data_IF_583160659233
#
_entry.id   IF_583160659233
#
_cell.length_a   1.000
_cell.length_b   1.000
_cell.length_c   1.000
_cell.angle_alpha   90.00
_cell.angle_beta   90.00
_cell.angle_gamma   90.00
#
_symmetry.space_group_name_H-M   'P 1'
#
loop_
_entity.id
_entity.type
_entity.pdbx_description
1 polymer ?
#
# COMPACT_ATOMS: atom_id res chain seq x y z
N UNK A 1 43.49 14.45 30.10
CA UNK A 1 43.17 14.54 28.61
C UNK A 1 43.18 13.50 27.92
N UNK A 2 44.90 12.99 28.17
CA UNK A 2 45.36 11.48 26.57
C UNK A 2 44.45 10.69 27.53
N UNK A 3 43.94 10.26 28.55
CA UNK A 3 43.61 8.97 28.61
C UNK A 3 41.92 9.09 28.26
N UNK A 4 41.07 10.23 28.46
CA UNK A 4 39.90 10.50 28.09
C UNK A 4 40.33 10.08 26.14
N UNK A 5 40.59 10.90 25.35
CA UNK A 5 40.62 10.71 24.05
C UNK A 5 41.52 9.17 23.87
N UNK A 6 41.93 8.49 24.73
CA UNK A 6 42.34 6.80 24.55
C UNK A 6 41.23 6.26 24.28
N UNK A 7 40.08 6.53 25.65
CA UNK A 7 39.17 5.68 25.67
C UNK A 7 38.37 5.85 24.89
N UNK A 8 37.97 7.40 24.10
CA UNK A 8 36.96 7.57 23.29
C UNK A 8 37.82 6.99 21.96
N UNK A 9 38.82 6.46 21.08
CA UNK A 9 38.72 6.36 20.35
C UNK A 9 39.26 4.63 20.05
N UNK A 10 39.18 4.11 21.57
CA UNK A 10 38.49 2.73 21.52
C UNK A 10 37.23 2.27 21.08
N UNK A 11 36.81 3.74 21.50
CA UNK A 11 34.95 3.20 21.56
C UNK A 11 34.38 3.08 20.24
N UNK A 12 35.15 4.38 19.63
CA UNK A 12 34.85 4.76 18.35
C UNK A 12 35.32 3.13 17.42
N UNK A 13 36.59 2.87 17.93
CA UNK A 13 36.76 1.88 17.01
C UNK A 13 35.89 0.24 17.15
N UNK A 14 35.60 0.28 18.53
CA UNK A 14 34.88 -0.75 18.60
C UNK A 14 33.42 -0.48 18.39
N UNK A 15 32.32 0.74 17.48
CA UNK A 15 31.84 0.78 17.17
C UNK A 15 31.67 0.52 15.89
N UNK A 16 32.59 1.18 15.34
CA UNK A 16 33.31 0.69 13.75
C UNK A 16 33.36 -0.98 13.06
N UNK A 17 34.05 -1.95 14.16
CA UNK A 17 34.12 -2.94 13.93
C UNK A 17 33.11 -3.68 14.06
N UNK A 18 32.16 -3.36 15.28
CA UNK A 18 30.62 -4.13 15.44
C UNK A 18 29.83 -3.54 14.09
N UNK A 19 29.65 -2.09 13.43
CA UNK A 19 28.98 -2.11 12.52
C UNK A 19 29.75 -2.87 10.48
N UNK A 20 31.11 -2.46 10.66
CA UNK A 20 31.39 -3.38 9.93
C UNK A 20 31.09 -5.27 9.83
N UNK A 21 31.09 -5.66 10.91
CA UNK A 21 30.68 -7.50 11.09
C UNK A 21 29.29 -7.74 10.76
N UNK A 22 28.52 -6.18 11.30
CA UNK A 22 27.18 -6.49 11.01
C UNK A 22 26.68 -6.42 9.77
N UNK A 23 27.21 -5.15 8.67
CA UNK A 23 26.96 -5.59 7.50
C UNK A 23 27.45 -6.93 6.65
N UNK A 24 28.30 -7.43 7.47
CA UNK A 24 28.93 -8.35 6.40
C UNK A 24 27.84 -9.37 6.56
N UNK A 25 27.23 -9.81 8.12
CA UNK A 25 25.92 -10.73 8.21
C UNK A 25 24.81 -10.61 7.46
N UNK A 26 24.55 -9.40 7.30
CA UNK A 26 23.45 -9.45 6.70
C UNK A 26 23.92 -9.40 5.18
N UNK A 27 25.02 -9.45 4.51
CA UNK A 27 25.41 -9.23 3.42
C UNK A 27 25.31 -10.89 2.89
N UNK A 28 25.76 -11.90 3.67
CA UNK A 28 25.79 -13.10 3.88
C UNK A 28 24.17 -13.90 3.69
N UNK A 29 23.72 -13.22 4.55
CA UNK A 29 22.11 -13.95 4.32
C UNK A 29 22.10 -13.55 3.13
N UNK A 30 21.91 -11.99 2.65
CA UNK A 30 20.95 -11.76 1.02
C UNK A 30 21.71 -12.56 0.14
N UNK A 31 23.03 -12.51 0.14
CA UNK A 31 23.56 -13.58 -1.09
C UNK A 31 23.22 -15.23 -0.90
N UNK A 32 23.16 -15.69 0.24
CA UNK A 32 22.15 -17.06 0.63
C UNK A 32 20.79 -17.04 0.37
N UNK A 33 20.21 -16.16 0.58
CA UNK A 33 18.84 -15.85 -0.20
C UNK A 33 18.94 -16.09 -2.27
N UNK A 34 20.03 -14.97 -2.56
CA UNK A 34 19.71 -15.05 -3.79
C UNK A 34 20.59 -16.69 -4.53
N UNK A 35 21.65 -16.91 -3.91
CA UNK A 35 21.97 -18.19 -4.35
C UNK A 35 20.78 -19.49 -4.30
N UNK A 36 20.13 -19.45 -3.64
CA UNK A 36 19.04 -20.10 -3.20
C UNK A 36 17.64 -19.94 -4.30
N UNK A 37 17.47 -19.02 -4.72
CA UNK A 37 16.70 -18.51 -5.62
C UNK A 37 17.05 -19.13 -6.83
N UNK A 38 18.38 -18.65 -6.81
CA UNK A 38 19.21 -19.26 -8.31
C UNK A 38 19.11 -20.97 -8.62
N UNK A 39 18.68 -21.49 -7.55
CA UNK A 39 18.73 -22.54 -7.19
C UNK A 39 20.08 -23.70 -6.87
N UNK A 40 21.11 -22.55 -6.40
CA UNK A 40 22.96 -23.07 -6.06
C UNK A 40 22.63 -23.64 -4.39
N UNK A 41 22.23 -24.44 -4.06
CA UNK A 41 21.90 -24.85 -3.11
C UNK A 41 23.59 -25.06 -2.11
N UNK A 42 24.39 -25.76 -2.73
CA UNK A 42 25.28 -25.99 -1.93
C UNK A 42 26.31 -24.54 -1.41
N UNK A 43 26.03 -23.80 -2.56
CA UNK A 43 26.70 -21.82 -2.17
C UNK A 43 26.07 -21.43 -1.33
N UNK A 44 24.44 -21.59 -1.22
CA UNK A 44 23.31 -21.25 -0.38
C UNK A 44 23.59 -21.67 0.73
N UNK A 45 23.38 -22.49 1.46
CA UNK A 45 23.98 -23.75 2.40
C UNK A 45 24.96 -23.15 3.57
N UNK A 46 26.48 -23.18 2.37
CA UNK A 46 27.96 -22.39 3.60
C UNK A 46 27.17 -21.20 3.78
N UNK A 47 26.88 -20.43 2.71
CA UNK A 47 26.61 -18.41 3.22
C UNK A 47 25.37 -18.82 4.11
N UNK A 48 24.11 -19.16 4.33
CA UNK A 48 23.97 -19.28 5.79
C UNK A 48 24.30 -20.19 6.60
N UNK A 49 25.24 -21.00 6.56
CA UNK A 49 25.80 -21.35 7.70
C UNK A 49 26.76 -20.23 8.12
N UNK A 50 27.63 -19.76 7.23
CA UNK A 50 28.52 -18.01 7.73
C UNK A 50 27.55 -17.31 8.30
N UNK A 51 26.63 -16.86 7.63
CA UNK A 51 25.61 -15.64 8.35
C UNK A 51 24.96 -16.27 9.46
N UNK A 52 24.57 -17.37 10.06
CA UNK A 52 24.32 -18.15 10.87
C UNK A 52 25.42 -17.98 12.14
N UNK A 53 26.72 -17.73 12.32
CA UNK A 53 27.53 -18.02 12.80
C UNK A 53 27.73 -16.34 13.52
N UNK A 54 27.96 -15.60 12.35
CA UNK A 54 28.11 -14.41 12.33
C UNK A 54 26.58 -13.66 13.53
N UNK A 55 25.77 -13.73 13.30
CA UNK A 55 24.17 -13.38 14.30
C UNK A 55 24.21 -13.98 15.35
N UNK A 56 24.68 -15.29 15.72
CA UNK A 56 25.11 -15.80 16.83
C UNK A 56 26.15 -15.12 17.63
N UNK A 57 27.00 -14.53 17.10
CA UNK A 57 27.99 -13.69 18.11
C UNK A 57 27.61 -12.58 18.10
N UNK A 58 26.43 -12.04 17.90
CA UNK A 58 25.77 -10.74 17.96
C UNK A 58 24.83 -10.30 18.15
N UNK A 59 24.39 -11.62 19.05
CA UNK A 59 23.36 -11.73 20.12
C UNK A 59 21.85 -11.50 18.77
N UNK A 60 22.20 -11.81 17.51
CA UNK A 60 20.86 -11.58 16.69
C UNK A 60 19.96 -12.33 16.40
N UNK A 61 18.95 -13.12 17.70
CA UNK A 61 18.75 -14.52 17.69
C UNK A 61 17.78 -14.96 16.71
N UNK A 62 16.98 -13.74 16.28
CA UNK A 62 16.07 -14.32 15.11
C UNK A 62 16.73 -14.80 13.69
N UNK A 63 17.94 -13.69 13.53
CA UNK A 63 18.26 -13.44 11.97
C UNK A 63 19.25 -14.96 12.28
N UNK A 64 19.74 -15.64 13.12
CA UNK A 64 20.90 -16.74 13.22
C UNK A 64 19.98 -17.78 13.42
N UNK A 65 18.96 -17.79 13.66
CA UNK A 65 17.65 -18.87 13.57
C UNK A 65 16.95 -19.33 12.47
N UNK A 66 16.66 -17.82 11.77
CA UNK A 66 16.38 -18.13 10.19
C UNK A 66 17.78 -18.37 9.46
N UNK A 67 18.61 -18.40 9.51
CA UNK A 67 20.41 -19.00 9.15
C UNK A 67 20.32 -20.10 9.28
N UNK A 68 19.95 -20.36 10.51
CA UNK A 68 20.26 -22.03 10.93
C UNK A 68 18.87 -23.14 10.13
N UNK A 69 17.74 -22.53 10.50
CA UNK A 69 17.00 -23.40 9.90
C UNK A 69 16.83 -23.17 8.59
N UNK A 70 17.21 -22.27 7.74
CA UNK A 70 17.65 -22.63 6.51
C UNK A 70 18.38 -23.64 5.80
N UNK A 71 19.95 -23.60 6.37
CA UNK A 71 21.08 -23.88 6.35
C UNK A 71 20.58 -25.38 6.95
N UNK A 72 19.89 -25.74 7.85
CA UNK A 72 19.65 -27.43 8.05
C UNK A 72 18.47 -27.94 6.59
N UNK A 73 17.47 -26.85 6.50
CA UNK A 73 16.60 -27.47 5.45
C UNK A 73 17.35 -27.96 4.40
N UNK A 74 18.44 -27.35 3.50
CA UNK A 74 19.15 -27.24 2.64
C UNK A 74 20.53 -29.12 3.03
N UNK A 75 20.70 -28.57 4.45
CA UNK A 75 21.13 -30.32 4.81
C UNK A 75 20.29 -31.63 4.71
N UNK A 76 19.23 -31.36 5.11
CA UNK A 76 18.03 -32.36 4.61
C UNK A 76 17.24 -32.34 3.27
N UNK A 77 17.60 -31.35 2.39
CA UNK A 77 16.85 -31.82 0.90
C UNK A 77 18.09 -32.84 0.70
N UNK A 78 19.54 -32.80 0.84
CA UNK A 78 20.51 -33.28 0.59
C UNK A 78 20.66 -34.65 1.17
N UNK A 79 19.78 -35.03 2.14
CA UNK A 79 19.98 -36.52 2.76
C UNK A 79 21.08 -36.18 4.38
N UNK A 80 21.29 -35.32 4.00
CA UNK A 80 22.23 -35.29 5.34
C UNK A 80 21.88 -34.97 6.55
N UNK A 81 21.04 -35.69 7.37
CA UNK A 81 20.21 -35.79 8.31
C UNK A 81 21.15 -35.07 9.92
N UNK A 82 21.85 -36.16 9.79
CA UNK A 82 22.76 -36.20 11.08
C UNK A 82 23.49 -34.11 11.39
N UNK A 83 23.98 -33.75 10.21
CA UNK A 83 24.39 -32.44 10.00
C UNK A 83 23.05 -31.27 10.69
N UNK A 84 21.73 -31.96 9.35
CA UNK A 84 20.58 -31.21 9.81
C UNK A 84 20.28 -30.91 11.23
N UNK A 85 20.18 -31.96 11.81
CA UNK A 85 19.80 -32.12 13.59
C UNK A 85 20.65 -31.85 13.97
N UNK A 86 22.16 -31.62 14.15
CA UNK A 86 23.22 -31.05 14.54
C UNK A 86 22.95 -29.51 14.83
N UNK A 87 23.06 -28.88 13.51
CA UNK A 87 22.24 -27.19 13.00
C UNK A 87 20.86 -26.89 14.00
N UNK A 88 19.88 -27.60 14.13
CA UNK A 88 18.99 -27.74 14.44
C UNK A 88 18.95 -27.53 16.40
N UNK A 89 20.14 -28.36 16.75
CA UNK A 89 20.98 -28.42 18.04
C UNK A 89 21.08 -27.36 18.55
N UNK A 90 22.01 -26.50 17.46
CA UNK A 90 22.84 -25.11 17.52
C UNK A 90 21.81 -24.30 17.79
N UNK A 91 20.70 -23.58 16.75
CA UNK A 91 19.86 -22.76 17.28
C UNK A 91 19.05 -22.95 18.19
N UNK A 92 18.89 -24.11 18.58
CA UNK A 92 17.88 -24.17 19.99
C UNK A 92 18.93 -23.75 21.26
N UNK A 93 19.91 -23.97 21.26
CA UNK A 93 21.01 -23.11 21.93
C UNK A 93 21.00 -21.86 21.90
N UNK A 94 21.07 -21.46 20.30
CA UNK A 94 21.24 -19.67 20.76
C UNK A 94 19.85 -19.19 21.44
N UNK A 95 18.37 -19.98 20.20
CA UNK A 95 16.94 -19.39 21.09
C UNK A 95 17.48 -19.11 23.39
N UNK A 96 17.68 -20.31 23.70
CA UNK A 96 17.56 -20.42 25.08
C UNK A 96 18.55 -19.92 25.84
N UNK A 97 20.12 -19.01 24.74
CA UNK A 97 21.13 -17.92 25.18
C UNK A 97 19.99 -16.96 25.22
N UNK A 98 19.31 -16.63 24.18
CA UNK A 98 18.57 -15.61 23.92
C UNK A 98 17.59 -15.08 24.91
N UNK A 99 16.92 -16.38 25.08
CA UNK A 99 15.58 -16.25 26.08
C UNK A 99 16.08 -16.28 27.92
N UNK A 100 17.65 -16.47 28.15
CA UNK A 100 18.06 -16.54 29.18
C UNK A 100 18.70 -14.66 28.81
N UNK A 101 19.47 -14.61 28.46
CA UNK A 101 19.98 -12.78 28.01
C UNK A 101 18.98 -11.63 28.57
N UNK A 102 17.60 -11.90 27.86
CA UNK A 102 16.97 -10.99 27.81
C UNK A 102 15.59 -11.46 28.27
N UNK A 103 15.52 -11.95 29.62
CA UNK A 103 14.06 -12.76 30.02
C UNK A 103 13.02 -12.70 29.11
N UNK A 104 13.28 -12.93 28.22
CA UNK A 104 11.52 -13.06 27.12
C UNK A 104 11.57 -14.50 26.63
N UNK A 105 10.71 -15.13 26.38
CA UNK A 105 10.36 -16.25 25.78
C UNK A 105 10.14 -16.00 24.01
N UNK A 106 10.93 -16.66 23.36
CA UNK A 106 10.73 -16.86 22.12
C UNK A 106 10.11 -17.61 21.25
N UNK A 107 8.84 -17.85 21.68
CA UNK A 107 7.54 -19.01 20.76
C UNK A 107 8.63 -19.15 19.26
N UNK A 108 8.42 -18.08 18.53
CA UNK A 108 8.58 -18.24 17.28
C UNK A 108 9.35 -18.24 16.25
N UNK A 109 10.79 -18.68 17.57
CA UNK A 109 11.89 -19.28 16.78
C UNK A 109 12.09 -20.70 17.51
N UNK A 110 11.39 -20.97 18.47
CA UNK A 110 11.26 -22.41 18.82
C UNK A 110 10.05 -22.91 18.05
N UNK A 111 9.22 -22.39 17.18
CA UNK A 111 8.48 -22.88 16.40
C UNK A 111 9.43 -23.14 14.95
N UNK A 112 9.97 -22.19 14.66
CA UNK A 112 10.26 -22.36 13.38
C UNK A 112 11.41 -23.99 13.85
N UNK A 113 12.51 -23.85 14.56
CA UNK A 113 13.17 -24.98 14.70
C UNK A 113 12.14 -26.33 14.93
N UNK A 114 11.22 -26.49 15.70
CA UNK A 114 10.18 -27.84 15.55
C UNK A 114 9.77 -28.34 14.07
N UNK A 115 9.30 -26.98 13.85
CA UNK A 115 8.23 -27.35 11.90
C UNK A 115 9.87 -27.70 11.44
N UNK A 116 11.09 -27.46 11.43
CA UNK A 116 11.82 -28.23 10.64
C UNK A 116 12.34 -29.54 11.00
N UNK A 117 12.39 -29.82 12.39
CA UNK A 117 12.58 -31.21 12.86
C UNK A 117 11.75 -32.04 12.34
N UNK A 118 10.45 -31.73 12.60
CA UNK A 118 9.60 -32.14 12.08
C UNK A 118 9.29 -32.75 10.66
N UNK A 119 9.22 -31.65 9.61
CA UNK A 119 9.50 -32.41 8.71
C UNK A 119 10.49 -33.38 8.49
N UNK A 120 11.64 -33.09 9.07
CA UNK A 120 13.02 -34.24 8.70
C UNK A 120 12.37 -35.78 9.31
N UNK A 121 11.87 -35.82 10.18
CA UNK A 121 10.76 -36.82 11.16
C UNK A 121 9.56 -37.77 10.04
N UNK A 122 8.98 -36.43 9.48
CA UNK A 122 7.81 -37.25 8.41
C UNK A 122 8.55 -37.46 6.97
N UNK A 123 10.01 -37.09 6.67
CA UNK A 123 10.65 -37.67 5.31
C UNK A 123 11.09 -39.16 5.97
N UNK A 124 11.39 -39.44 7.19
CA UNK A 124 12.45 -39.98 7.53
C UNK A 124 11.40 -41.62 7.94
N UNK A 125 10.20 -41.36 7.86
CA UNK A 125 8.66 -42.04 8.00
C UNK A 125 8.87 -42.24 9.40
N UNK A 126 9.28 -41.77 10.57
CA UNK A 126 9.04 -41.30 11.91
C UNK A 126 8.35 -41.26 12.67
N UNK A 127 6.69 -41.94 12.59
CA UNK A 127 5.98 -41.01 12.76
C UNK A 127 5.37 -40.83 14.53
N UNK A 128 6.34 -41.53 15.42
CA UNK A 128 6.44 -41.43 17.21
C UNK A 128 7.09 -39.99 16.90
N UNK A 129 8.57 -39.66 16.53
CA UNK A 129 9.09 -38.89 16.77
C UNK A 129 8.46 -37.38 15.76
N UNK A 130 7.69 -37.34 14.94
CA UNK A 130 7.49 -36.52 13.93
C UNK A 130 5.48 -36.41 14.74
N UNK A 131 5.79 -37.31 15.63
CA UNK A 131 3.90 -36.52 17.03
C UNK A 131 4.60 -35.66 17.90
N UNK A 132 6.04 -36.39 18.05
CA UNK A 132 6.68 -35.33 19.50
C UNK A 132 6.63 -34.04 18.91
N UNK A 133 7.23 -33.75 17.98
CA UNK A 133 7.18 -32.58 17.59
C UNK A 133 6.17 -31.59 17.31
N UNK A 134 4.94 -32.23 16.70
CA UNK A 134 3.37 -31.70 16.24
C UNK A 134 3.12 -31.19 17.82
N UNK A 135 3.21 -32.04 18.71
CA UNK A 135 2.79 -31.56 20.02
C UNK A 135 3.73 -30.43 20.57
N UNK A 136 5.17 -30.29 20.29
CA UNK A 136 5.83 -29.29 20.94
C UNK A 136 5.01 -27.61 19.99
N UNK A 137 5.10 -28.25 18.86
CA UNK A 137 4.28 -27.20 17.82
C UNK A 137 3.24 -26.41 18.04
N UNK A 138 2.09 -27.65 18.36
CA UNK A 138 0.65 -26.93 19.00
C UNK A 138 0.90 -26.11 20.35
N UNK A 139 1.82 -26.70 21.40
CA UNK A 139 1.87 -25.98 22.39
C UNK A 139 2.80 -24.49 22.25
N UNK A 140 3.96 -24.48 21.30
CA UNK A 140 4.49 -23.32 21.17
C UNK A 140 3.44 -22.17 20.21
N UNK A 141 2.54 -22.37 19.27
CA UNK A 141 1.40 -21.67 18.75
C UNK A 141 0.90 -21.55 19.88
N UNK A 142 -0.30 -21.93 20.46
CA UNK A 142 -0.61 -21.94 21.82
C UNK A 142 -0.58 -20.66 22.49
N UNK A 143 0.78 -20.86 22.68
CA UNK A 143 1.71 -19.67 24.01
C UNK A 143 2.04 -18.24 23.12
N UNK A 144 2.24 -18.12 21.15
CA UNK A 144 2.61 -17.16 20.78
C UNK A 144 1.24 -16.03 20.83
N UNK A 145 0.34 -16.80 20.92
CA UNK A 145 -1.10 -16.08 20.07
C UNK A 145 -1.01 -15.29 19.03
N UNK A 146 -0.30 -15.81 18.28
CA UNK A 146 -0.08 -15.30 16.44
C UNK A 146 -0.71 -16.39 15.46
N UNK A 147 -1.80 -15.59 14.51
CA UNK A 147 -2.70 -16.21 13.90
C UNK A 147 -1.79 -16.41 12.81
N UNK A 148 -0.86 -15.87 12.48
CA UNK A 148 0.30 -16.47 11.14
C UNK A 148 0.66 -17.76 11.60
N UNK A 149 1.38 -17.96 12.89
CA UNK A 149 1.88 -19.59 13.49
C UNK A 149 0.55 -20.38 13.88
N UNK A 150 -0.49 -20.20 13.66
CA UNK A 150 -1.77 -20.66 13.81
C UNK A 150 -1.91 -21.26 12.33
N UNK A 151 -2.10 -20.42 11.54
CA UNK A 151 -2.13 -21.23 10.18
C UNK A 151 -1.20 -22.22 9.82
N UNK A 152 -0.17 -21.53 9.98
CA UNK A 152 1.15 -22.91 9.63
C UNK A 152 1.68 -23.61 9.90
N UNK A 153 0.90 -23.71 11.41
CA UNK A 153 0.21 -25.13 12.25
C UNK A 153 -0.31 -26.21 11.57
N UNK A 154 -1.88 -25.28 11.32
CA UNK A 154 -2.62 -26.26 10.27
C UNK A 154 -1.92 -26.58 9.04
N UNK A 155 -1.54 -26.16 8.54
CA UNK A 155 -0.44 -26.40 7.61
C UNK A 155 0.54 -27.79 7.61
N UNK A 156 0.66 -27.47 8.67
CA UNK A 156 2.48 -28.59 9.11
C UNK A 156 1.35 -29.72 9.69
N UNK A 157 -0.13 -29.95 10.10
CA UNK A 157 -0.93 -30.88 10.98
C UNK A 157 -1.37 -31.22 9.84
N UNK A 158 -1.95 -30.97 8.44
CA UNK A 158 -2.27 -31.29 7.88
C UNK A 158 -1.42 -32.19 6.64
N UNK A 159 0.11 -32.18 6.80
CA UNK A 159 1.28 -32.57 5.79
C UNK A 159 1.30 -33.71 7.18
N UNK A 160 1.78 -33.84 8.03
CA UNK A 160 1.66 -34.88 8.86
C UNK A 160 0.77 -36.25 8.96
N UNK A 161 -0.69 -35.11 9.19
CA UNK A 161 -1.68 -36.05 9.23
C UNK A 161 -2.17 -37.06 7.78
N UNK A 162 -1.80 -36.40 6.44
CA UNK A 162 -1.88 -37.10 5.37
C UNK A 162 -0.65 -38.11 5.24
N UNK A 163 0.75 -37.83 5.50
CA UNK A 163 1.32 -38.46 5.47
C UNK A 163 1.98 -40.34 5.62
N UNK A 164 1.00 -39.39 7.36
CA UNK A 164 1.01 -41.37 7.94
C UNK A 164 -0.74 -41.69 7.87
N UNK A 165 -1.23 -41.45 6.96
CA UNK A 165 -2.51 -42.05 6.77
C UNK A 165 -3.46 -41.52 7.38
N UNK A 166 -4.16 -40.74 8.44
CA UNK A 166 -4.59 -40.09 9.18
C UNK A 166 -5.72 -38.92 8.30
N UNK A 167 -6.23 -39.47 7.50
CA UNK A 167 -6.79 -38.45 6.04
C UNK A 167 -8.03 -37.73 7.47
N UNK A 168 -9.05 -38.40 8.07
CA UNK A 168 -9.81 -37.26 8.47
C UNK A 168 -9.45 -35.99 9.06
N UNK A 169 -8.43 -36.19 9.87
CA UNK A 169 -7.69 -35.26 10.72
C UNK A 169 -6.69 -34.24 9.90
N UNK A 170 -6.23 -34.40 8.60
CA UNK A 170 -5.79 -34.28 7.47
C UNK A 170 -6.59 -33.40 6.81
N UNK A 171 -7.89 -33.81 6.55
CA UNK A 171 -8.84 -32.86 6.20
C UNK A 171 -9.48 -32.33 6.80
N UNK A 172 -9.70 -32.32 8.12
CA UNK A 172 -10.42 -31.34 9.17
C UNK A 172 -9.57 -29.82 9.38
N UNK A 173 -7.55 -30.40 9.52
CA UNK A 173 -7.01 -29.68 9.41
C UNK A 173 -6.75 -28.46 8.14
N UNK A 174 -6.60 -29.11 6.94
CA UNK A 174 -7.02 -28.36 5.84
C UNK A 174 -8.30 -27.54 5.14
N UNK A 175 -9.47 -27.90 5.39
CA UNK A 175 -11.08 -27.28 5.62
C UNK A 175 -10.43 -26.54 6.84
N UNK A 176 -10.37 -25.92 7.92
CA UNK A 176 -9.91 -24.99 8.50
C UNK A 176 -9.01 -24.34 8.22
N UNK A 177 -7.85 -24.39 7.39
CA UNK A 177 -6.99 -23.66 7.30
C UNK A 177 -7.74 -22.50 5.69
N UNK A 178 -8.48 -23.32 4.97
CA UNK A 178 -9.17 -22.85 3.70
C UNK A 178 -10.15 -21.95 3.93
N UNK A 179 -10.61 -22.24 5.44
CA UNK A 179 -12.26 -21.62 5.72
C UNK A 179 -11.48 -20.01 6.14
N UNK A 180 -10.73 -20.29 6.90
CA UNK A 180 -9.88 -18.94 7.25
C UNK A 180 -9.52 -18.17 5.86
N UNK A 181 -8.78 -18.64 5.49
CA UNK A 181 -8.35 -17.96 4.29
C UNK A 181 -9.49 -17.22 3.17
N UNK A 182 -10.56 -17.77 3.31
CA UNK A 182 -11.74 -17.51 2.59
C UNK A 182 -12.22 -16.24 3.17
N UNK A 183 -12.71 -16.48 4.29
CA UNK A 183 -12.71 -15.78 5.74
C UNK A 183 -11.67 -14.45 5.37
N UNK A 184 -10.75 -14.22 5.09
CA UNK A 184 -9.96 -13.11 4.81
C UNK A 184 -9.91 -13.21 3.22
N UNK A 185 -10.62 -13.26 2.12
CA UNK A 185 -10.62 -13.54 0.74
C UNK A 185 -9.19 -13.56 0.57
N UNK A 186 -8.62 -14.41 1.16
CA UNK A 186 -7.13 -14.58 0.66
C UNK A 186 -7.63 -15.44 -0.90
N UNK A 187 -7.71 -15.38 -1.94
CA UNK A 187 -7.71 -16.66 -2.52
C UNK A 187 -6.58 -17.54 -3.48
N UNK A 188 -5.88 -16.39 -3.34
CA UNK A 188 -4.13 -16.59 -3.75
C UNK A 188 -3.75 -17.64 -2.35
N UNK A 189 -3.90 -17.89 -1.46
CA UNK A 189 -3.68 -18.44 -0.33
C UNK A 189 -4.09 -19.68 -0.31
N UNK A 190 -5.71 -19.33 -0.80
CA UNK A 190 -6.77 -20.75 -0.76
C UNK A 190 -5.93 -21.46 -2.00
N UNK A 191 -5.94 -21.17 -3.08
CA UNK A 191 -5.30 -21.76 -4.50
C UNK A 191 -4.08 -22.27 -3.93
N UNK A 192 -3.12 -21.97 -3.14
CA UNK A 192 -1.97 -22.40 -2.82
C UNK A 192 -2.15 -23.49 -1.87
N UNK A 193 -2.69 -23.61 -0.90
CA UNK A 193 -3.58 -24.55 -0.17
C UNK A 193 -3.43 -26.14 -0.54
N UNK A 194 -4.35 -25.98 -1.65
CA UNK A 194 -4.98 -27.00 -2.67
C UNK A 194 -3.74 -27.36 -3.85
N UNK A 195 -3.23 -26.61 -4.30
CA UNK A 195 -1.66 -27.27 -4.91
C UNK A 195 -0.82 -27.64 -4.00
N UNK A 196 -0.79 -27.13 -2.53
CA UNK A 196 0.10 -28.19 -1.35
C UNK A 196 -0.20 -29.34 -1.37
N UNK A 197 -1.91 -29.28 -1.09
CA UNK A 197 -2.30 -30.88 -0.79
C UNK A 197 -2.23 -31.86 -1.87
N UNK A 198 -2.18 -31.56 -2.94
CA UNK A 198 -2.13 -32.46 -4.24
C UNK A 198 -0.77 -32.80 -4.01
N UNK A 199 0.13 -31.62 -3.64
CA UNK A 199 1.76 -32.56 -3.74
C UNK A 199 2.08 -33.12 -2.62
N UNK A 200 1.63 -32.72 -1.39
CA UNK A 200 1.65 -34.15 -0.16
C UNK A 200 0.72 -35.00 -0.57
N UNK A 201 -0.32 -35.18 -1.48
CA UNK A 201 -1.00 -36.67 -1.65
C UNK A 201 -0.07 -37.10 -3.09
N UNK A 202 0.32 -36.99 -3.79
CA UNK A 202 1.26 -37.56 -4.34
C UNK A 202 2.52 -38.02 -3.77
N UNK A 203 3.27 -37.28 -3.31
CA UNK A 203 4.30 -37.48 -2.04
C UNK A 203 4.13 -38.61 -1.05
N UNK A 204 2.87 -38.82 -0.49
CA UNK A 204 2.12 -39.62 0.19
C UNK A 204 1.48 -41.08 -0.86
N UNK A 205 1.64 -41.02 -1.98
CA UNK A 205 1.44 -42.38 -3.28
C UNK A 205 -0.35 -42.58 -3.19
N UNK A 206 -1.22 -41.20 -2.22
CA UNK A 206 -2.77 -41.52 -1.88
C UNK A 206 -3.15 -40.80 -3.34
N UNK A 207 -3.60 -42.02 -4.01
CA UNK A 207 -4.59 -41.90 -5.31
C UNK A 207 -5.80 -41.13 -5.56
N UNK A 208 -6.27 -41.62 -4.39
CA UNK A 208 -7.87 -41.15 -3.61
C UNK A 208 -7.76 -39.78 -3.08
N UNK A 209 -6.97 -39.40 -2.52
CA UNK A 209 -6.52 -37.98 -1.73
C UNK A 209 -6.38 -37.04 -2.84
N UNK A 210 -5.35 -37.52 -3.88
CA UNK A 210 -5.06 -36.66 -5.11
C UNK A 210 -6.91 -36.50 -5.82
N UNK A 211 -7.27 -36.93 -6.41
CA UNK A 211 -8.61 -37.40 -6.95
C UNK A 211 -9.67 -35.93 -6.52
N UNK A 212 -9.89 -36.20 -5.48
CA UNK A 212 -10.74 -35.60 -4.65
C UNK A 212 -10.42 -34.43 -4.10
N UNK A 213 -8.95 -34.11 -4.33
CA UNK A 213 -8.64 -32.51 -3.88
C UNK A 213 -8.45 -32.06 -5.52
N UNK A 214 -8.28 -32.74 -6.55
CA UNK A 214 -8.43 -31.76 -7.78
C UNK A 214 -9.98 -31.63 -7.86
N UNK A 215 -10.49 -32.34 -7.55
CA UNK A 215 -11.95 -32.01 -7.85
C UNK A 215 -12.58 -30.79 -6.40
N UNK A 216 -12.22 -30.83 -5.86
CA UNK A 216 -12.59 -29.75 -4.96
C UNK A 216 -12.05 -28.30 -5.43
N UNK A 217 -10.51 -28.65 -6.19
CA UNK A 217 -9.89 -27.33 -6.61
C UNK A 217 -10.59 -26.94 -7.91
N UNK A 218 -11.25 -27.71 -8.63
CA UNK A 218 -12.00 -27.16 -9.96
C UNK A 218 -13.09 -26.34 -9.35
N UNK A 219 -13.78 -27.54 -8.22
CA UNK A 219 -15.27 -26.48 -7.63
C UNK A 219 -14.94 -24.90 -7.80
N UNK A 220 -13.68 -25.05 -6.43
CA UNK A 220 -13.41 -23.67 -6.26
C UNK A 220 -12.68 -23.09 -7.24
N UNK A 221 -11.91 -23.16 -8.20
CA UNK A 221 -11.94 -22.39 -9.06
C UNK A 221 -12.81 -21.65 -9.74
N UNK A 222 -13.59 -22.47 -10.13
CA UNK A 222 -14.91 -21.92 -10.83
C UNK A 222 -15.43 -20.66 -10.09
N UNK A 223 -15.65 -21.15 -8.95
CA UNK A 223 -16.51 -19.96 -7.60
C UNK A 223 -15.99 -18.88 -7.77
N UNK A 224 -14.51 -19.18 -7.65
CA UNK A 224 -13.32 -17.79 -7.24
C UNK A 224 -13.63 -16.71 -8.61
N UNK A 225 -13.16 -17.78 -9.94
CA UNK A 225 -13.84 -16.72 -11.46
C UNK A 225 -15.34 -15.91 -11.40
N UNK A 226 -16.32 -16.75 -10.61
CA UNK A 226 -17.55 -16.42 -10.75
C UNK A 226 -17.85 -14.93 -9.36
N UNK A 227 -17.18 -14.99 -8.02
CA UNK A 227 -16.93 -14.14 -7.43
C UNK A 227 -15.59 -12.84 -8.13
N UNK A 228 -14.63 -12.86 -8.50
CA UNK A 228 -14.13 -11.98 -9.25
C UNK A 228 -14.87 -11.60 -10.45
N UNK A 229 -15.39 -12.40 -11.41
CA UNK A 229 -16.35 -11.10 -12.21
C UNK A 229 -17.37 -10.22 -11.50
N UNK A 230 -17.95 -10.82 -10.57
CA UNK A 230 -19.02 -9.99 -9.66
C UNK A 230 -18.93 -8.72 -9.04
N UNK A 231 -17.53 -8.93 -8.60
CA UNK A 231 -16.81 -7.99 -7.68
C UNK A 231 -15.96 -6.70 -8.84
N UNK A 232 -15.59 -7.18 -10.22
CA UNK A 232 -15.18 -6.52 -11.20
C UNK A 232 -16.76 -5.82 -11.48
N UNK A 233 -17.61 -6.66 -11.56
CA UNK A 233 -18.80 -6.10 -12.33
C UNK A 233 -19.33 -4.57 -11.14
N UNK A 234 -19.36 -5.13 -10.18
CA UNK A 234 -19.65 -4.08 -9.15
C UNK A 234 -18.45 -3.22 -9.06
N UNK A 235 -17.21 -3.20 -8.93
CA UNK A 235 -16.80 -2.16 -9.55
C UNK A 235 -16.42 -1.28 -10.92
N UNK A 236 -16.85 -2.00 -11.89
CA UNK A 236 -17.12 -1.03 -12.77
C UNK A 236 -18.33 -0.08 -12.61
N UNK A 237 -19.94 -0.37 -12.19
CA UNK A 237 -20.93 -0.10 -12.33
C UNK A 237 -20.66 1.03 -10.83
N UNK A 238 -19.80 1.21 -9.63
CA UNK A 238 -19.26 2.45 -8.99
C UNK A 238 -19.00 3.12 -9.89
N UNK A 239 -17.64 2.80 -10.47
CA UNK A 239 -17.35 3.80 -11.45
C UNK A 239 -17.73 4.80 -11.99
N UNK A 240 -18.97 3.85 -12.78
CA UNK A 240 -19.71 4.69 -13.23
C UNK A 240 -20.90 5.36 -12.90
N UNK A 241 -21.12 5.19 -11.92
CA UNK A 241 -21.83 5.68 -11.13
C UNK A 241 -21.36 7.43 -10.37
N UNK A 242 -20.19 7.20 -9.98
CA UNK A 242 -19.19 7.81 -9.75
C UNK A 242 -19.15 9.52 -10.94
N UNK A 243 -18.91 8.51 -12.23
CA UNK A 243 -18.42 9.33 -13.86
C UNK A 243 -20.21 9.82 -13.53
N UNK A 244 -20.90 9.39 -13.43
CA UNK A 244 -22.44 10.05 -13.73
C UNK A 244 -22.71 11.27 -12.84
N UNK A 245 -22.65 11.04 -11.46
CA UNK A 245 -22.73 12.21 -10.65
C UNK A 245 -21.70 13.42 -10.81
N UNK A 246 -20.34 12.98 -11.65
CA UNK A 246 -19.27 14.28 -12.06
C UNK A 246 -19.72 14.99 -13.19
N UNK A 247 -20.44 14.13 -14.47
CA UNK A 247 -21.24 14.46 -15.40
C UNK A 247 -22.11 15.79 -15.20
N UNK A 248 -23.18 15.21 -13.83
CA UNK A 248 -24.15 15.62 -13.92
C UNK A 248 -23.94 16.95 -12.83
N UNK A 249 -23.47 16.98 -11.72
CA UNK A 249 -22.55 18.11 -10.92
C UNK A 249 -21.73 19.14 -11.92
N UNK A 250 -21.00 18.75 -13.32
CA UNK A 250 -20.60 19.50 -14.20
C UNK A 250 -21.71 20.17 -15.01
N UNK A 251 -22.80 19.69 -15.62
CA UNK A 251 -24.13 20.50 -16.08
C UNK A 251 -24.83 21.20 -15.28
N UNK A 252 -24.96 21.05 -13.79
CA UNK A 252 -25.28 22.35 -13.15
C UNK A 252 -24.74 23.26 -12.88
N UNK A 253 -23.05 23.23 -12.75
CA UNK A 253 -21.88 24.31 -12.83
C UNK A 253 -22.36 24.97 -14.13
N UNK A 254 -22.38 24.25 -15.22
CA UNK A 254 -22.62 24.74 -16.87
C UNK A 254 -23.41 25.52 -17.00
N UNK A 255 -24.96 25.39 -16.26
CA UNK A 255 -26.25 25.78 -16.62
C UNK A 255 -26.24 27.18 -15.75
N UNK A 256 -25.53 26.93 -14.21
CA UNK A 256 -25.75 28.43 -13.49
C UNK A 256 -24.07 29.63 -14.39
N UNK A 257 -23.39 29.26 -14.98
CA UNK A 257 -22.30 30.15 -15.76
C UNK A 257 -23.39 30.53 -16.82
N UNK A 258 -24.20 29.72 -17.37
CA UNK A 258 -25.00 30.00 -18.76
C UNK A 258 -25.51 31.30 -17.84
N UNK A 259 -26.85 31.21 -16.84
CA UNK A 259 -27.59 31.94 -16.48
C UNK A 259 -26.59 33.63 -16.13
N UNK A 260 -25.38 33.35 -15.57
CA UNK A 260 -24.40 34.74 -14.86
C UNK A 260 -23.78 35.32 -16.39
N UNK A 261 -23.91 34.90 -17.50
CA UNK A 261 -23.44 35.03 -18.73
C UNK A 261 -24.62 35.96 -19.44
N UNK A 262 -25.98 35.42 -19.13
CA UNK A 262 -27.22 35.89 -19.68
C UNK A 262 -27.49 37.26 -19.10
N UNK A 263 -27.27 37.08 -17.82
CA UNK A 263 -27.69 38.36 -16.89
C UNK A 263 -26.57 39.17 -16.90
N UNK A 264 -24.97 39.13 -17.35
CA UNK A 264 -24.11 40.10 -17.94
C UNK A 264 -24.55 40.75 -19.29
N UNK A 265 -24.98 39.94 -19.79
CA UNK A 265 -25.30 40.45 -21.76
C UNK A 265 -26.75 41.49 -21.40
N UNK A 266 -27.55 41.14 -20.24
CA UNK A 266 -28.69 42.46 -20.19
C UNK A 266 -28.37 43.31 -19.67
N UNK A 267 -27.28 43.40 -18.38
CA UNK A 267 -26.87 44.45 -17.78
C UNK A 267 -25.89 45.14 -19.02
N UNK A 268 -25.36 44.40 -20.09
CA UNK A 268 -24.10 45.69 -20.73
C UNK A 268 -25.52 45.92 -21.93
N UNK A 269 -26.56 45.67 -22.07
CA UNK A 269 -27.19 46.22 -22.94
C UNK A 269 -28.63 47.32 -22.43
N UNK A 270 -28.69 47.39 -21.20
CA UNK A 270 -29.00 48.27 -20.29
C UNK A 270 -27.91 49.49 -20.58
N UNK A 271 -26.94 49.55 -19.94
CA UNK A 271 -25.72 50.15 -20.11
C UNK A 271 -25.66 51.43 -20.95
N UNK A 272 -26.20 50.21 -22.09
CA UNK A 272 -25.44 51.27 -23.62
C UNK A 272 -26.70 51.67 -24.15
N UNK A 273 -27.66 51.47 -23.73
CA UNK A 273 -29.20 52.30 -23.49
C UNK A 273 -28.64 53.42 -23.08
N UNK A 274 -28.86 53.56 -21.57
CA UNK A 274 -28.39 54.12 -21.17
C UNK A 274 -27.51 55.23 -21.16
N UNK A 275 -26.17 55.15 -22.10
CA UNK A 275 -25.38 55.57 -22.40
C UNK A 275 -25.78 56.51 -24.01
N UNK A 276 -26.88 55.69 -24.31
CA UNK A 276 -27.46 56.64 -25.93
C UNK A 276 -27.73 57.72 -25.48
N UNK A 277 -28.83 57.49 -24.16
CA UNK A 277 -29.82 58.50 -24.06
C UNK A 277 -29.42 59.43 -23.40
N UNK A 278 -28.13 59.28 -22.69
CA UNK A 278 -27.59 60.51 -22.15
C UNK A 278 -26.84 61.20 -23.59
N UNK A 279 -26.13 60.32 -24.46
CA UNK A 279 -25.79 61.46 -25.08
C UNK A 279 -26.68 61.89 -25.93
N UNK A 280 -28.43 62.02 -26.23
CA UNK A 280 -28.85 62.53 -26.99
C UNK A 280 -29.23 63.77 -26.27
N UNK A 281 -30.09 63.24 -24.67
CA UNK A 281 -30.13 64.81 -23.61
C UNK A 281 -28.82 65.52 -23.63
N UNK A 282 -27.78 65.01 -23.80
CA UNK A 282 -26.34 66.26 -23.81
C UNK A 282 -26.18 67.43 -25.07
N UNK A 283 -26.75 66.44 -26.45
CA UNK A 283 -26.87 66.64 -27.59
C UNK A 283 -27.94 67.86 -27.92
N UNK A 284 -28.92 67.29 -26.86
CA UNK A 284 -30.35 68.57 -26.69
C UNK A 284 -29.77 70.10 -26.36
N UNK A 285 -29.05 69.69 -24.99
CA UNK A 285 -28.80 70.59 -24.42
C UNK A 285 -27.90 71.69 -24.91
N UNK A 286 -26.83 70.82 -25.59
CA UNK A 286 -25.83 71.47 -26.89
C UNK A 286 -26.44 73.06 -27.54
N UNK A 287 -27.86 72.04 -28.41
CA UNK A 287 -28.29 72.55 -29.50
C UNK A 287 -29.01 73.84 -28.64
N UNK A 288 -30.04 73.52 -27.81
CA UNK A 288 -30.49 74.08 -26.62
C UNK A 288 -29.56 75.89 -25.83
N UNK A 289 -28.06 75.65 -25.89
CA UNK A 289 -27.70 76.64 -25.30
C UNK A 289 -26.93 76.97 -26.57
N UNK A 290 -26.88 76.67 -27.67
CA UNK A 290 -26.61 77.52 -28.75
C UNK A 290 -27.29 78.23 -29.01
N UNK A 291 -28.75 78.20 -29.25
CA UNK A 291 -29.94 78.27 -29.31
C UNK A 291 -29.78 80.11 -28.53
N UNK A 292 -29.99 79.37 -27.39
CA UNK A 292 -30.00 80.61 -26.45
C UNK A 292 -28.60 81.75 -26.37
N UNK A 293 -27.60 81.42 -26.70
CA UNK A 293 -26.31 82.31 -26.88
C UNK A 293 -26.94 83.28 -28.42
N UNK A 294 -27.74 82.43 -29.52
CA UNK A 294 -27.61 83.25 -31.03
C UNK A 294 -28.90 84.52 -30.31
N UNK A 295 -29.65 83.82 -29.69
CA UNK A 295 -30.85 84.77 -29.17
C UNK A 295 -30.61 85.76 -28.78
N UNK A 296 -29.65 85.70 -27.29
CA UNK A 296 -28.68 86.86 -26.85
C UNK A 296 -28.02 87.70 -27.40
N UNK A 297 -27.52 86.85 -28.35
CA UNK A 297 -26.55 87.70 -29.87
C UNK A 297 -27.49 88.67 -30.35
N UNK A 298 -28.13 88.21 -31.00
CA UNK A 298 -29.50 88.78 -32.03
C UNK A 298 -30.18 90.06 -30.82
N UNK A 299 -30.37 90.02 -29.82
CA UNK A 299 -30.98 90.87 -28.60
C UNK A 299 -29.76 91.71 -27.82
N UNK A 300 -28.68 91.71 -28.22
CA UNK A 300 -27.32 92.82 -27.77
C UNK A 300 -27.36 93.57 -29.15
N UNK A 301 -27.15 93.17 -30.35
CA UNK A 301 -27.30 93.57 -31.55
C UNK A 301 -28.34 94.45 -31.90
N UNK A 302 -29.88 94.46 -31.39
CA UNK A 302 -30.76 95.29 -31.98
C UNK A 302 -30.97 95.92 -30.26
N UNK A 303 -30.64 95.77 -29.06
CA UNK A 303 -30.11 97.05 -28.37
C UNK A 303 -28.78 97.85 -28.94
N UNK A 304 -27.92 97.92 -29.17
CA UNK A 304 -26.81 98.29 -30.17
C UNK A 304 -27.13 99.69 -30.67
N UNK A 305 -28.16 98.68 -32.02
CA UNK A 305 -28.59 99.26 -32.67
C UNK A 305 -29.80 100.39 -32.15
N UNK A 306 -30.53 100.08 -31.25
CA UNK A 306 -31.50 101.27 -30.55
C UNK A 306 -30.95 102.05 -29.86
N UNK A 307 -29.64 102.15 -29.57
CA UNK A 307 -28.75 103.12 -28.47
C UNK A 307 -27.94 103.38 -29.66
N UNK A 308 -27.73 102.89 -30.78
CA UNK A 308 -27.13 103.94 -31.57
C UNK A 308 -27.96 105.59 -32.50
N UNK A 309 -29.47 104.97 -32.45
CA UNK A 309 -30.60 105.16 -33.11
C UNK A 309 -30.61 106.70 -32.30
N UNK A 310 -30.80 106.53 -30.84
CA UNK A 310 -31.04 107.21 -29.76
C UNK A 310 -30.16 108.37 -30.09
N UNK A 311 -28.63 107.89 -29.78
CA UNK A 311 -27.84 108.64 -30.00
C UNK A 311 -27.51 109.88 -31.26
N UNK A 312 -28.22 109.12 -32.12
CA UNK A 312 -28.10 110.14 -33.98
C UNK A 312 -29.40 110.47 -33.36
N UNK A 313 -30.85 110.59 -32.73
CA UNK A 313 -31.67 111.29 -32.77
C UNK A 313 -31.18 112.46 -32.11
N UNK A 314 -30.95 112.13 -30.57
CA UNK A 314 -29.78 113.56 -29.65
C UNK A 314 -28.95 114.34 -30.16
N UNK A 315 -28.09 113.67 -31.26
CA UNK A 315 -27.05 114.63 -32.02
C UNK A 315 -27.95 115.25 -33.15
N UNK A 316 -29.52 114.97 -33.41
CA UNK A 316 -30.27 115.99 -34.75
C UNK A 316 -30.98 116.75 -33.64
N UNK A 317 -31.09 117.28 -32.72
CA UNK A 317 -32.10 118.25 -31.79
C UNK A 317 -31.03 118.92 -30.91
N UNK A 318 -29.64 119.05 -31.18
CA UNK A 318 -29.27 119.78 -30.42
C UNK A 318 -29.57 121.54 -31.59
N UNK A 319 -30.23 122.51 -30.66
CA UNK A 319 -30.47 123.47 -31.22
C UNK A 319 -28.89 124.52 -31.62
N UNK A 320 -28.78 125.14 -32.56
CA UNK A 320 -27.68 126.50 -32.70
C UNK A 320 -28.59 127.25 -31.96
#
# INVERSE_FOLDING_TARGET
MKKIISILLLATFCIFTQLHAQNRADELMKQAQENLTKKEYIKARYLFLQAYNAFATQDKYAQAVECGVNASALYHRENYYKEAFELLRGAEQVVATGEQKTGKAMPNLRFRINKERLQMYINLKNPARAKEQLTKLEETAKASHNDSLSNDLLYTQANYYYTFGMNTQGDAATNRLIGQYKEQKNYAKVDECYKTLISIARKANNAGLVARTYDKYILWTDSVKALTAQEELNALKKKYDESLATIQEKDDSLSAKQYIIIGLCILAAILAAALVFGAIVLLRFIILTRKQKKAISIANEHNELKTKFIQNISAQMEPT
#
